data_IF_248306394051
#
_entry.id   IF_248306394051
#
_cell.length_a   1.000
_cell.length_b   1.000
_cell.length_c   1.000
_cell.angle_alpha   90.00
_cell.angle_beta   90.00
_cell.angle_gamma   90.00
#
_symmetry.space_group_name_H-M   'P 1'
#
loop_
_entity.id
_entity.type
_entity.pdbx_description
1 polymer ?
#
# COMPACT_ATOMS: atom_id res chain seq x y z
N UNK A 1 18.19 -1.75 14.41
CA UNK A 1 17.40 -0.53 14.66
C UNK A 1 15.69 -0.84 15.47
N UNK A 2 15.61 0.40 16.31
CA UNK A 2 14.18 0.28 16.55
C UNK A 2 13.41 1.25 15.65
N UNK A 3 12.48 1.03 14.98
CA UNK A 3 11.44 1.78 14.83
C UNK A 3 9.85 2.13 15.18
N UNK A 4 9.63 3.52 15.90
CA UNK A 4 8.55 3.21 16.20
C UNK A 4 7.67 3.61 15.92
N UNK A 5 6.23 3.05 16.37
CA UNK A 5 5.00 2.21 15.37
C UNK A 5 4.83 3.98 14.67
N UNK A 6 4.35 3.68 13.47
CA UNK A 6 3.95 4.40 12.35
C UNK A 6 5.31 5.65 11.88
N UNK A 7 6.24 5.52 12.52
CA UNK A 7 7.57 6.25 11.90
C UNK A 7 8.11 5.62 10.55
N UNK A 8 7.59 4.86 10.02
CA UNK A 8 8.14 4.16 8.70
C UNK A 8 7.02 4.67 7.86
N UNK A 9 6.03 4.62 7.96
CA UNK A 9 4.47 4.95 7.28
C UNK A 9 4.89 6.67 7.29
N UNK A 10 5.87 7.55 8.03
CA UNK A 10 5.68 9.07 7.99
C UNK A 10 6.87 9.15 7.39
N UNK A 11 7.89 8.62 7.21
CA UNK A 11 8.48 8.40 6.28
C UNK A 11 8.55 8.68 4.94
N UNK A 12 7.83 7.63 4.51
CA UNK A 12 7.40 7.01 3.30
C UNK A 12 6.57 8.40 3.07
N UNK A 13 5.70 8.58 3.38
CA UNK A 13 4.93 9.74 3.14
C UNK A 13 5.21 10.87 2.68
N UNK A 14 6.17 11.40 3.75
CA UNK A 14 6.99 12.80 3.67
C UNK A 14 8.32 12.71 2.52
N UNK A 15 8.67 11.44 2.08
CA UNK A 15 9.73 10.90 1.05
C UNK A 15 9.11 10.95 -0.48
N UNK A 16 7.60 10.52 -0.51
CA UNK A 16 6.90 10.93 -1.62
C UNK A 16 6.82 12.40 -1.85
N UNK A 17 5.88 13.17 -0.85
CA UNK A 17 5.96 14.68 -0.97
C UNK A 17 7.26 14.98 -1.08
N UNK A 18 8.19 15.06 -1.32
CA UNK A 18 9.53 15.39 -1.30
C UNK A 18 10.25 15.13 -3.07
N UNK A 19 10.33 14.21 -2.98
CA UNK A 19 10.59 13.70 -4.43
C UNK A 19 9.82 13.46 -5.65
N UNK A 20 8.21 13.61 -5.17
CA UNK A 20 7.26 13.72 -6.38
C UNK A 20 6.66 14.97 -6.19
N UNK A 21 6.99 15.97 -6.54
CA UNK A 21 6.42 17.52 -6.29
C UNK A 21 5.31 17.17 -7.94
N UNK A 22 5.17 16.58 -8.73
CA UNK A 22 4.28 16.44 -10.06
C UNK A 22 3.24 15.78 -9.54
N UNK A 23 2.70 14.77 -8.63
CA UNK A 23 1.96 14.55 -8.29
C UNK A 23 1.27 15.47 -7.28
N UNK A 24 -0.63 14.92 -8.33
CA UNK A 24 -1.80 16.20 -7.67
C UNK A 24 -1.95 15.36 -6.49
N UNK A 25 -2.12 14.83 -5.80
CA UNK A 25 -1.96 14.31 -4.36
C UNK A 25 -1.16 13.57 -3.47
N UNK A 26 -0.74 13.80 -2.57
CA UNK A 26 -0.41 13.09 -1.85
C UNK A 26 -0.51 13.24 -0.19
N UNK A 27 -1.83 12.18 -0.31
CA UNK A 27 -1.83 12.03 1.60
C UNK A 27 -2.28 10.62 2.05
N UNK A 28 -2.33 10.63 3.36
CA UNK A 28 -2.74 9.10 4.24
C UNK A 28 -4.54 9.26 3.94
N UNK A 29 -4.74 8.71 2.89
CA UNK A 29 -6.01 8.66 2.64
C UNK A 29 -7.44 7.65 2.80
N UNK A 30 -8.46 7.62 3.28
CA UNK A 30 -9.31 6.79 3.59
C UNK A 30 -10.13 6.18 2.09
N UNK A 31 -10.23 4.87 2.46
CA UNK A 31 -10.75 4.09 0.96
C UNK A 31 -12.37 3.92 1.63
N UNK A 32 -13.31 4.21 0.80
CA UNK A 32 -14.96 4.00 1.05
C UNK A 32 -15.25 2.49 0.81
N UNK A 33 -15.94 2.01 1.54
CA UNK A 33 -16.75 0.77 1.39
C UNK A 33 -17.55 0.67 -0.37
N UNK A 34 -17.06 -0.04 -1.50
CA UNK A 34 -18.30 0.62 -2.23
C UNK A 34 -19.35 -0.50 -2.15
N UNK A 35 -20.23 -0.36 -1.53
CA UNK A 35 -21.82 -0.94 -1.27
C UNK A 35 -23.02 -0.97 -2.30
N UNK A 36 -23.47 -1.71 -2.61
CA UNK A 36 -24.60 -1.66 -3.54
C UNK A 36 -25.69 -1.86 -2.16
N UNK A 37 -27.17 -1.28 -2.77
CA UNK A 37 -28.40 -1.72 -2.12
C UNK A 37 -28.72 -0.87 -1.53
N UNK A 38 -30.34 -0.73 -0.58
CA UNK A 38 -30.96 -0.07 0.17
C UNK A 38 -30.16 0.02 1.79
N UNK A 39 -29.93 -0.94 2.52
CA UNK A 39 -29.86 -1.25 3.69
C UNK A 39 -27.92 -0.61 3.39
N UNK A 40 -27.08 -0.13 2.72
CA UNK A 40 -25.57 0.01 2.56
C UNK A 40 -25.78 1.20 3.94
N UNK A 41 -25.90 2.03 3.99
CA UNK A 41 -25.98 3.33 4.95
C UNK A 41 -25.92 2.59 6.48
N UNK A 42 -27.12 1.77 6.72
CA UNK A 42 -26.82 0.83 8.19
C UNK A 42 -25.96 0.09 8.03
N UNK A 43 -25.68 -0.79 7.47
CA UNK A 43 -24.82 -1.92 7.35
C UNK A 43 -22.94 -1.29 7.11
N UNK A 44 -23.10 -0.15 6.77
CA UNK A 44 -21.28 0.31 6.51
C UNK A 44 -20.67 0.34 7.97
N UNK A 45 -21.53 0.80 8.78
CA UNK A 45 -20.91 0.51 10.58
C UNK A 45 -20.65 -0.47 11.34
N UNK A 46 -20.71 -1.73 10.48
CA UNK A 46 -20.34 -2.94 11.21
C UNK A 46 -18.88 -3.07 10.31
N UNK A 47 -18.52 -2.14 9.26
CA UNK A 47 -17.19 -2.50 8.65
C UNK A 47 -15.92 -2.04 9.09
N UNK A 48 -15.03 -2.48 8.80
CA UNK A 48 -14.08 -1.67 9.85
C UNK A 48 -13.48 -0.24 8.40
N UNK A 49 -12.75 0.65 9.06
CA UNK A 49 -12.14 1.56 8.49
C UNK A 49 -10.86 1.15 8.02
N UNK A 50 -11.07 1.10 6.40
CA UNK A 50 -9.95 1.22 4.88
C UNK A 50 -9.12 2.10 5.69
N UNK A 51 -8.02 2.55 6.11
CA UNK A 51 -6.91 3.63 6.32
C UNK A 51 -5.84 3.17 5.27
N UNK A 52 -5.74 4.00 4.57
CA UNK A 52 -4.35 3.75 3.77
C UNK A 52 -2.95 4.83 4.42
N UNK A 53 -2.39 3.81 4.26
CA UNK A 53 -0.56 4.77 4.39
C UNK A 53 -0.41 5.56 3.97
N UNK A 54 -0.52 5.90 2.66
CA UNK A 54 -0.33 6.87 1.20
C UNK A 54 -0.99 6.50 0.44
N UNK A 55 -1.79 7.32 -0.22
CA UNK A 55 -2.29 7.45 -1.51
C UNK A 55 -2.29 8.41 -2.56
N UNK A 56 -1.46 7.94 -3.65
CA UNK A 56 -1.24 9.33 -5.09
C UNK A 56 -1.89 8.78 -5.60
N UNK A 57 -1.91 10.34 -5.99
CA UNK A 57 -2.84 11.19 -7.44
C UNK A 57 -2.27 11.86 -7.89
N UNK A 58 -2.03 11.24 -9.49
CA UNK A 58 -1.73 11.97 -10.68
C UNK A 58 -2.91 11.91 -11.75
N UNK A 59 -3.30 12.82 -11.87
CA UNK A 59 -4.62 12.66 -12.97
C UNK A 59 -5.99 11.78 -12.50
N UNK A 60 -5.96 11.00 -13.22
CA UNK A 60 -7.08 9.86 -13.22
C UNK A 60 -7.23 8.84 -12.14
N UNK A 61 -5.63 8.10 -12.38
CA UNK A 61 -4.84 7.19 -11.88
C UNK A 61 -4.47 7.46 -10.58
N UNK A 62 -4.82 6.07 -9.75
CA UNK A 62 -4.55 6.58 -8.26
C UNK A 62 -3.54 5.35 -7.75
N UNK A 63 -2.43 5.68 -6.65
CA UNK A 63 -1.39 4.20 -6.55
C UNK A 63 -1.88 4.11 -4.85
N UNK A 64 -2.32 2.98 -4.85
CA UNK A 64 -2.09 2.97 -2.69
C UNK A 64 -1.08 2.31 -2.61
N UNK A 65 -0.53 2.80 -1.41
CA UNK A 65 0.68 2.02 -0.85
C UNK A 65 0.43 1.86 0.91
N UNK A 66 0.38 0.79 1.15
CA UNK A 66 0.16 -0.04 2.27
C UNK A 66 1.97 -0.18 2.64
N UNK A 67 2.72 0.72 4.12
CA UNK A 67 4.16 0.17 4.35
C UNK A 67 4.21 -0.22 5.53
N UNK A 68 4.72 -1.71 5.17
CA UNK A 68 4.80 -2.45 5.73
C UNK A 68 6.64 -2.61 6.65
N UNK A 69 6.79 -2.10 7.86
CA UNK A 69 8.38 -2.58 8.28
C UNK A 69 7.88 -3.62 9.40
N UNK A 70 8.29 -4.90 8.48
CA UNK A 70 8.59 -6.41 9.10
C UNK A 70 10.01 -7.02 9.20
N UNK A 71 9.97 -7.57 10.33
CA UNK A 71 11.20 -8.61 10.35
C UNK A 71 11.36 -9.45 8.57
N UNK A 72 10.30 -9.87 8.47
CA UNK A 72 10.24 -10.59 7.31
C UNK A 72 8.74 -10.27 6.20
N UNK A 73 9.84 -9.83 4.76
CA UNK A 73 8.35 -9.47 4.07
C UNK A 73 7.71 -11.11 3.78
N UNK A 74 8.41 -11.95 3.58
CA UNK A 74 7.56 -12.98 3.00
C UNK A 74 7.91 -14.33 3.61
N UNK A 75 6.84 -15.21 3.88
CA UNK A 75 6.83 -16.33 4.77
C UNK A 75 6.97 -17.43 3.97
N UNK A 76 7.51 -18.52 4.59
CA UNK A 76 8.18 -19.74 4.15
C UNK A 76 7.08 -20.74 4.52
N UNK A 77 6.72 -21.20 3.10
CA UNK A 77 5.56 -22.38 3.46
C UNK A 77 5.62 -23.67 2.71
N UNK A 78 5.90 -24.83 2.56
CA UNK A 78 5.83 -26.15 1.75
C UNK A 78 7.28 -25.56 0.91
N UNK A 79 8.68 -25.39 1.58
CA UNK A 79 9.37 -25.18 0.64
C UNK A 79 9.30 -23.55 -0.23
N UNK A 80 8.32 -23.31 -0.34
CA UNK A 80 7.86 -21.66 -0.88
C UNK A 80 7.96 -20.41 -0.36
N UNK A 81 8.19 -19.42 -1.09
CA UNK A 81 8.63 -17.96 -0.37
C UNK A 81 7.08 -16.94 -0.80
N UNK A 82 5.84 -16.63 0.18
CA UNK A 82 4.79 -16.38 -0.29
C UNK A 82 4.62 -14.94 0.72
N UNK A 83 3.42 -13.51 -0.10
CA UNK A 83 3.39 -12.84 0.91
C UNK A 83 2.69 -13.12 1.54
N UNK A 84 2.59 -12.37 3.21
CA UNK A 84 1.84 -12.74 4.11
C UNK A 84 0.27 -12.30 3.51
N UNK A 85 -0.53 -13.55 3.24
CA UNK A 85 -1.98 -13.42 3.38
C UNK A 85 -3.12 -12.48 3.47
N UNK A 86 -2.58 -11.81 4.61
CA UNK A 86 -3.45 -10.16 5.08
C UNK A 86 -2.93 -9.34 4.35
N UNK A 87 -1.72 -9.21 4.26
CA UNK A 87 -1.35 -8.02 3.61
C UNK A 87 -1.74 -7.82 2.28
N UNK A 88 -1.64 -8.75 1.54
CA UNK A 88 -2.13 -9.26 -0.05
C UNK A 88 -3.50 -8.95 0.19
N UNK A 89 -4.88 -9.76 1.02
CA UNK A 89 -6.02 -9.67 1.07
C UNK A 89 -6.33 -7.87 1.18
N UNK A 90 -5.70 -7.43 1.82
CA UNK A 90 -5.93 -6.08 2.86
C UNK A 90 -5.70 -5.03 1.13
N UNK A 91 -4.36 -5.01 0.84
CA UNK A 91 -4.53 -4.17 -0.36
C UNK A 91 -5.41 -4.35 -1.39
N UNK A 92 -5.74 -5.64 -1.48
CA UNK A 92 -6.19 -6.11 -3.00
C UNK A 92 -7.82 -5.77 -2.60
N UNK A 93 -8.36 -5.78 -1.30
CA UNK A 93 -9.43 -4.99 -0.72
C UNK A 93 -9.49 -3.65 -1.05
N UNK A 94 -8.17 -2.78 -1.07
CA UNK A 94 -8.54 -1.09 -0.55
C UNK A 94 -8.46 -1.13 -1.99
N UNK A 95 -7.82 -1.54 -3.31
CA UNK A 95 -7.88 -1.27 -4.41
C UNK A 95 -9.15 -1.65 -5.17
N UNK A 96 -10.10 -2.32 -4.90
CA UNK A 96 -11.08 -2.80 -5.43
C UNK A 96 -12.23 -2.14 -5.28
N UNK A 97 -11.98 -1.71 -3.97
CA UNK A 97 -13.12 -0.92 -3.72
C UNK A 97 -12.82 1.04 -3.72
N UNK A 98 -11.31 1.11 -3.82
CA UNK A 98 -11.31 2.50 -4.49
C UNK A 98 -11.78 3.00 -6.07
N UNK A 99 -11.75 1.14 -6.62
CA UNK A 99 -11.78 1.62 -8.45
C UNK A 99 -13.39 0.80 -8.46
N UNK A 100 -14.09 2.04 -7.95
CA UNK A 100 -15.67 1.82 -8.04
C UNK A 100 -16.36 1.21 -9.41
N UNK A 101 -16.13 2.23 -10.81
CA UNK A 101 -15.88 1.83 -11.66
C UNK A 101 -15.39 0.77 -12.19
N UNK A 102 -14.72 0.59 -12.06
CA UNK A 102 -13.78 -0.86 -12.29
C UNK A 102 -12.80 -0.19 -13.68
N UNK A 103 -12.21 0.62 -13.70
CA UNK A 103 -11.64 1.23 -14.89
C UNK A 103 -9.76 0.48 -14.47
N UNK A 104 -9.69 -0.01 -14.08
CA UNK A 104 -8.10 -0.35 -13.66
C UNK A 104 -7.27 1.04 -13.52
N UNK A 105 -7.73 2.17 -13.16
CA UNK A 105 -7.03 3.18 -12.90
C UNK A 105 -6.23 3.55 -11.43
N UNK A 106 -6.99 2.26 -10.58
CA UNK A 106 -5.97 2.11 -9.64
C UNK A 106 -5.12 1.01 -9.32
N UNK A 107 -4.21 1.28 -8.67
CA UNK A 107 -3.25 -0.03 -8.09
C UNK A 107 -3.09 0.08 -7.10
N UNK A 108 -2.18 -0.88 -6.37
CA UNK A 108 -1.62 -1.21 -4.71
C UNK A 108 -0.10 -1.86 -4.95
N UNK A 109 0.25 -1.39 -3.83
CA UNK A 109 1.61 -1.47 -3.34
C UNK A 109 1.94 -2.21 -1.88
N UNK A 110 2.40 -2.98 -1.57
CA UNK A 110 2.95 -3.15 -0.48
C UNK A 110 3.99 -3.33 -0.30
N UNK A 111 4.65 -1.81 0.53
CA UNK A 111 6.15 -1.42 0.39
C UNK A 111 6.42 -2.08 1.52
N UNK A 112 7.30 -2.77 1.77
CA UNK A 112 8.37 -3.24 2.63
C UNK A 112 9.77 -2.28 2.84
N UNK A 113 10.20 -2.08 3.78
CA UNK A 113 11.34 -2.21 4.27
C UNK A 113 12.53 -2.79 3.65
N UNK A 114 13.91 -2.61 3.68
CA UNK A 114 14.92 -3.69 3.39
C UNK A 114 15.35 -4.34 4.83
N UNK A 115 15.24 -5.65 4.24
CA UNK A 115 15.45 -6.39 5.99
C UNK A 115 16.82 -6.80 5.65
N UNK A 116 17.42 -7.77 6.20
CA UNK A 116 18.57 -8.88 6.08
C UNK A 116 18.38 -10.05 5.37
N UNK A 117 16.89 -10.01 4.58
CA UNK A 117 16.15 -11.17 4.09
C UNK A 117 17.37 -11.13 2.61
N UNK A 118 17.47 -12.22 2.19
CA UNK A 118 18.10 -13.00 0.36
C UNK A 118 17.14 -12.15 -0.19
N UNK A 119 15.52 -12.57 -0.16
CA UNK A 119 14.82 -12.46 -1.14
C UNK A 119 14.35 -11.53 -0.73
N UNK A 120 14.19 -9.74 -1.40
CA UNK A 120 13.36 -8.98 -1.24
C UNK A 120 12.31 -8.83 -2.38
N UNK A 121 11.10 -8.53 -2.22
CA UNK A 121 9.98 -8.17 -2.97
C UNK A 121 9.74 -7.33 -3.98
N UNK A 122 9.91 -7.69 -5.01
CA UNK A 122 10.06 -6.42 -6.37
C UNK A 122 9.33 -7.06 -7.67
N UNK A 123 7.58 -6.79 -7.38
CA UNK A 123 7.10 -7.41 -8.76
C UNK A 123 5.76 -6.87 -8.73
N UNK A 124 4.97 -6.11 -9.86
CA UNK A 124 3.96 -6.55 -10.19
C UNK A 124 2.77 -7.34 -10.77
N UNK A 125 1.63 -7.75 -10.71
CA UNK A 125 0.75 -8.56 -11.53
C UNK A 125 -0.65 -7.79 -11.71
N UNK A 126 -0.91 -7.96 -12.49
CA UNK A 126 -2.62 -7.96 -12.92
C UNK A 126 -3.39 -8.68 -12.05
N UNK A 127 -4.02 -8.18 -11.29
CA UNK A 127 -5.20 -9.27 -10.76
C UNK A 127 -6.36 -8.53 -10.88
N UNK A 128 -7.47 -9.04 -11.73
CA UNK A 128 -8.72 -8.46 -11.61
C UNK A 128 -8.78 -7.30 -12.34
N UNK A 129 -7.37 -7.09 -13.11
CA UNK A 129 -7.87 -5.68 -13.73
C UNK A 129 -7.16 -4.62 -13.28
N UNK A 130 -6.48 -4.87 -12.25
CA UNK A 130 -5.82 -3.92 -11.36
C UNK A 130 -4.80 -3.81 -11.25
N UNK A 131 -3.21 -3.28 -10.89
CA UNK A 131 -2.03 -3.79 -10.87
C UNK A 131 -1.71 -3.86 -9.36
N UNK A 132 -1.37 -5.15 -8.89
CA UNK A 132 -1.11 -5.07 -7.20
C UNK A 132 0.27 -5.74 -7.30
N UNK A 133 1.21 -4.95 -6.22
CA UNK A 133 2.17 -5.81 -5.97
C UNK A 133 3.45 -5.65 -5.18
N UNK A 134 4.14 -5.53 -4.74
CA UNK A 134 5.01 -5.50 -3.21
C UNK A 134 6.59 -5.23 -3.94
N UNK A 135 6.79 -4.32 -3.16
CA UNK A 135 7.99 -3.76 -3.67
C UNK A 135 9.12 -3.07 -2.16
N UNK A 136 10.60 -3.16 -2.52
CA UNK A 136 11.32 -3.30 -1.40
C UNK A 136 11.85 -1.52 -0.84
N UNK A 137 11.86 -1.07 0.03
CA UNK A 137 12.46 -0.19 0.14
C UNK A 137 13.97 0.24 0.83
N UNK A 138 14.79 0.37 0.30
CA UNK A 138 16.15 0.33 1.20
C UNK A 138 15.97 1.64 1.26
N UNK A 139 15.98 1.66 2.86
CA UNK A 139 16.11 3.08 4.05
C UNK A 139 17.40 3.50 4.26
N UNK A 140 18.15 2.95 4.01
CA UNK A 140 20.10 3.26 4.17
C UNK A 140 20.25 3.86 2.89
N UNK A 141 19.81 3.53 1.61
CA UNK A 141 19.66 4.99 0.66
C UNK A 141 18.77 6.26 0.24
N UNK A 142 17.48 6.02 0.94
CA UNK A 142 16.31 7.16 0.72
C UNK A 142 16.69 7.64 1.69
N UNK A 143 16.81 7.32 2.92
CA UNK A 143 16.80 8.01 4.17
C UNK A 143 17.33 9.78 4.10
N UNK A 144 18.71 9.61 3.52
CA UNK A 144 19.09 10.99 2.99
C UNK A 144 18.69 12.10 2.65
N UNK A 145 17.93 11.41 1.41
CA UNK A 145 17.06 12.60 0.73
C UNK A 145 16.17 13.33 1.60
N UNK A 146 15.53 12.57 2.82
CA UNK A 146 14.43 12.78 3.56
C UNK A 146 14.96 13.85 4.90
N UNK A 147 16.15 13.39 5.25
CA UNK A 147 17.24 13.92 5.91
C UNK A 147 17.41 15.68 5.84
N UNK A 148 17.76 15.47 4.53
CA UNK A 148 18.22 16.88 3.49
C UNK A 148 17.21 17.60 3.65
#
# INVERSE_FOLDING_TARGET
>A
MTIWPGLYERFILEYYRQKYTYLTEVKAGQVKWNLTGDDSETMVRFLPVMQTDIMLRLKEKILIIDAKYYGRALQKQFDKYSLHSGNLYQIFTYVKNQDKDDTGDVAGILLYAKTDEDIAPDFMFNMGGNQIGAKTLDLMKEFPLIAA
#
